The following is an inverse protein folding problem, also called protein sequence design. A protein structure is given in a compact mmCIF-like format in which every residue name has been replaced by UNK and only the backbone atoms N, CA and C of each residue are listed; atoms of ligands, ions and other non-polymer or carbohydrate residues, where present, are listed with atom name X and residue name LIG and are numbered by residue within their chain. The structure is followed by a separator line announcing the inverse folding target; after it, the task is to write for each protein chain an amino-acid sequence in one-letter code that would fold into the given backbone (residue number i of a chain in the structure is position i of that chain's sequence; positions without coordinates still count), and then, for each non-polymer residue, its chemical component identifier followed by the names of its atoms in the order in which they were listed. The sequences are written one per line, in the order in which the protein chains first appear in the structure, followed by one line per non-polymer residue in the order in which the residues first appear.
data_IF_092677228901
#
_entry.id   IF_092677228901
#
_cell.length_a   1.000
_cell.length_b   1.000
_cell.length_c   1.000
_cell.angle_alpha   90.00
_cell.angle_beta   90.00
_cell.angle_gamma   90.00
#
_symmetry.space_group_name_H-M   'P 1'
#
loop_
_entity.id
_entity.type
_entity.pdbx_description
1 polymer ?
#
# COMPACT_ATOMS: atom_id res chain seq x y z
N UNK A 1 16.31 -26.65 6.25
CA UNK A 1 15.63 -25.18 6.73
C UNK A 1 14.64 -24.89 6.33
N UNK A 2 13.95 -24.93 7.03
CA UNK A 2 12.39 -24.39 7.14
C UNK A 2 12.78 -22.46 7.38
N UNK A 3 12.09 -22.00 6.85
CA UNK A 3 12.48 -20.39 7.45
C UNK A 3 11.33 -20.32 7.71
N UNK A 4 11.61 -19.94 9.51
CA UNK A 4 10.90 -19.74 10.31
C UNK A 4 9.82 -18.30 10.25
N UNK A 5 8.75 -18.66 9.48
CA UNK A 5 7.72 -17.38 9.22
C UNK A 5 7.68 -16.78 10.85
N UNK A 6 8.69 -15.64 11.02
CA UNK A 6 8.86 -14.76 11.95
C UNK A 6 7.52 -13.73 11.13
N UNK A 7 6.22 -13.94 12.28
CA UNK A 7 5.23 -12.91 12.36
C UNK A 7 5.61 -11.50 12.55
N UNK A 8 5.72 -10.68 12.37
CA UNK A 8 5.94 -9.39 12.08
C UNK A 8 4.50 -8.50 13.08
N UNK A 9 4.12 -7.92 14.43
CA UNK A 9 2.94 -7.75 14.77
C UNK A 9 2.89 -6.08 13.43
N UNK A 10 2.09 -5.86 12.83
CA UNK A 10 1.86 -5.32 11.67
C UNK A 10 1.93 -3.83 12.81
N UNK A 11 2.63 -2.52 12.49
CA UNK A 11 2.98 -1.44 13.05
C UNK A 11 1.10 -0.95 13.19
N UNK A 12 0.69 -1.00 14.69
CA UNK A 12 -0.26 -0.50 15.26
C UNK A 12 -0.16 0.73 14.60
N UNK A 13 0.07 1.59 14.41
CA UNK A 13 0.40 3.36 13.82
C UNK A 13 0.59 3.13 12.02
N UNK A 14 -0.71 3.41 11.60
CA UNK A 14 -0.84 3.68 10.11
C UNK A 14 0.29 4.46 9.36
N UNK A 15 0.88 5.55 10.13
CA UNK A 15 1.97 6.30 9.37
C UNK A 15 3.67 5.71 9.23
N UNK A 16 3.56 4.37 10.51
CA UNK A 16 4.48 3.40 10.81
C UNK A 16 4.14 2.59 9.59
N UNK A 17 3.29 2.05 8.87
CA UNK A 17 2.91 1.32 8.22
C UNK A 17 3.07 2.05 6.53
N UNK A 18 2.65 2.90 6.58
CA UNK A 18 3.07 3.64 5.04
C UNK A 18 4.78 3.62 5.18
N UNK A 19 5.34 4.39 6.42
CA UNK A 19 6.71 4.36 5.72
C UNK A 19 7.28 2.96 5.60
N UNK A 20 6.86 2.00 5.94
CA UNK A 20 7.31 0.90 6.04
C UNK A 20 6.98 0.14 4.41
N UNK A 21 5.80 0.73 4.00
CA UNK A 21 5.76 0.09 2.48
C UNK A 21 6.63 1.34 1.24
N UNK A 22 6.88 2.62 2.13
CA UNK A 22 7.84 3.43 1.59
C UNK A 22 9.15 2.45 1.16
N UNK A 23 9.52 2.22 2.34
CA UNK A 23 10.94 1.60 2.19
C UNK A 23 10.86 0.13 1.64
N UNK A 24 10.14 -0.57 1.54
CA UNK A 24 10.15 -1.75 0.86
C UNK A 24 9.73 -1.52 -0.85
N UNK A 25 9.04 -0.77 -1.24
CA UNK A 25 8.96 -0.42 -2.36
C UNK A 25 10.25 0.78 -3.35
N UNK A 26 10.70 1.38 -2.22
CA UNK A 26 11.68 1.92 -2.60
C UNK A 26 13.09 0.66 -3.09
N UNK A 27 13.03 -0.21 -2.30
CA UNK A 27 13.95 -1.42 -2.64
C UNK A 27 13.36 -2.06 -3.67
N UNK A 28 12.37 -2.85 -4.33
CA UNK A 28 11.49 -3.55 -4.75
C UNK A 28 11.59 -2.79 -6.15
N UNK A 29 11.17 -1.71 -6.21
CA UNK A 29 11.30 -0.90 -7.55
C UNK A 29 12.97 -0.40 -8.33
N UNK A 30 13.56 -0.73 -6.91
CA UNK A 30 15.19 0.60 -7.50
C UNK A 30 15.22 1.81 -7.43
N UNK A 31 13.86 2.84 -6.98
CA UNK A 31 13.50 3.99 -7.00
C UNK A 31 13.87 4.48 -6.06
N UNK A 32 15.07 5.30 -5.80
CA UNK A 32 15.64 6.31 -4.73
C UNK A 32 14.22 7.77 -4.61
N UNK A 33 13.26 7.80 -5.55
CA UNK A 33 12.54 8.99 -6.45
C UNK A 33 11.37 8.32 -5.62
N UNK A 34 10.59 7.00 -4.97
CA UNK A 34 9.53 6.88 -4.70
C UNK A 34 9.61 7.85 -3.26
N UNK A 35 8.54 7.81 -3.20
CA UNK A 35 7.97 9.11 -1.78
C UNK A 35 6.44 8.63 -1.65
N UNK A 36 6.35 9.15 -0.57
CA UNK A 36 4.89 9.56 0.24
C UNK A 36 3.94 10.53 -0.44
N UNK A 37 2.54 10.21 -0.90
CA UNK A 37 1.85 10.99 -1.70
C UNK A 37 0.90 12.31 -0.23
N UNK A 38 2.21 13.00 0.14
CA UNK A 38 1.15 14.22 0.59
C UNK A 38 0.36 13.58 2.48
N UNK A 39 0.29 14.81 3.30
CA UNK A 39 -0.65 14.88 3.80
C UNK A 39 -1.82 14.46 4.47
N UNK A 40 -2.30 14.00 5.35
CA UNK A 40 -3.97 14.25 5.64
C UNK A 40 -4.72 15.53 5.12
N UNK A 41 -5.50 15.24 4.19
CA UNK A 41 -6.56 16.59 4.37
C UNK A 41 -5.91 17.34 2.70
N UNK A 42 -5.21 16.70 1.75
CA UNK A 42 -5.16 16.37 0.37
C UNK A 42 -5.45 15.45 -0.67
N UNK A 43 -5.90 16.10 -1.56
CA UNK A 43 -6.42 15.09 -2.51
C UNK A 43 -5.32 14.17 -2.96
N UNK A 44 -5.33 13.20 -2.23
CA UNK A 44 -4.50 11.95 -2.30
C UNK A 44 -4.67 10.70 -3.31
N UNK A 45 -5.57 11.03 -4.14
CA UNK A 45 -6.10 10.34 -5.22
C UNK A 45 -6.16 8.67 -4.86
N UNK A 46 -6.35 8.21 -3.60
CA UNK A 46 -6.38 6.98 -3.06
C UNK A 46 -4.76 6.27 -3.21
N UNK A 47 -4.16 7.07 -3.20
CA UNK A 47 -2.35 6.73 -3.19
C UNK A 47 -1.66 7.27 -1.84
N UNK A 48 -1.09 6.45 -1.39
CA UNK A 48 -0.06 6.68 -0.29
C UNK A 48 1.37 6.91 -0.45
N UNK A 49 1.83 5.85 -1.30
CA UNK A 49 3.09 6.02 -1.86
C UNK A 49 3.23 5.67 -3.19
N UNK A 50 4.14 6.47 -3.49
CA UNK A 50 4.15 6.82 -5.65
C UNK A 50 5.43 6.36 -6.00
N UNK A 51 5.89 6.07 -6.81
CA UNK A 51 7.29 5.80 -7.68
C UNK A 51 7.33 5.21 -8.83
N UNK A 52 8.36 5.96 -9.31
CA UNK A 52 8.98 4.72 -10.91
C UNK A 52 8.79 3.40 -10.61
N UNK A 53 8.62 2.55 -11.70
CA UNK A 53 8.94 1.07 -11.63
C UNK A 53 9.09 0.97 -13.24
N UNK A 54 10.35 0.66 -14.00
CA UNK A 54 10.25 0.16 -15.15
C UNK A 54 9.76 1.08 -16.16
N UNK A 55 9.70 2.61 -16.18
CA UNK A 55 9.43 3.35 -16.90
C UNK A 55 7.80 4.02 -16.65
N UNK A 56 7.26 3.49 -15.67
CA UNK A 56 5.71 3.59 -15.76
C UNK A 56 5.77 3.92 -14.17
N UNK A 57 4.77 4.94 -13.97
CA UNK A 57 4.00 5.44 -12.47
C UNK A 57 3.73 4.32 -11.76
N UNK A 58 3.80 4.22 -10.57
CA UNK A 58 3.50 2.90 -9.89
C UNK A 58 2.80 3.86 -8.58
N UNK A 59 1.54 3.24 -8.38
CA UNK A 59 1.22 3.77 -6.79
C UNK A 59 0.56 2.84 -6.17
N UNK A 60 0.54 2.92 -4.59
CA UNK A 60 0.47 1.84 -3.75
C UNK A 60 -0.47 2.60 -2.84
N UNK A 61 -1.85 2.00 -1.92
CA UNK A 61 -2.74 2.59 -0.68
C UNK A 61 -1.90 1.60 0.38
N UNK A 62 -1.78 2.16 1.10
CA UNK A 62 -1.74 1.28 2.45
C UNK A 62 -2.81 1.20 3.20
N UNK A 63 -3.38 0.03 3.36
CA UNK A 63 -4.72 -0.43 4.38
C UNK A 63 -4.04 -0.99 5.28
N UNK A 64 -3.58 -0.13 6.50
CA UNK A 64 -3.24 -0.83 7.81
C UNK A 64 -4.57 -1.09 8.45
N UNK A 65 -4.95 -2.73 8.91
CA UNK A 65 -5.65 -3.21 9.71
C UNK A 65 -5.11 -3.67 11.24
N UNK A 66 -6.25 -3.33 11.96
CA UNK A 66 -5.59 -3.30 13.48
C UNK A 66 -5.65 -5.36 13.73
N UNK A 67 -5.01 -6.03 13.94
CA UNK A 67 -4.28 -7.19 14.00
C UNK A 67 -5.90 -7.63 14.80
N UNK A 68 -5.98 -7.03 15.76
CA UNK A 68 -7.61 -7.36 17.07
C UNK A 68 -8.97 -7.33 15.60
N UNK A 69 -9.24 -6.47 14.99
CA UNK A 69 -9.92 -6.23 13.76
C UNK A 69 -9.87 -6.72 12.85
N UNK A 70 -9.77 -7.95 12.47
CA UNK A 70 -9.59 -8.97 11.42
C UNK A 70 -10.17 -8.57 10.27
N UNK A 71 -10.55 -7.23 9.89
CA UNK A 71 -11.31 -6.63 8.60
C UNK A 71 -10.48 -7.17 7.32
N UNK A 72 -11.52 -8.00 6.59
CA UNK A 72 -10.82 -7.95 5.55
C UNK A 72 -10.62 -6.79 4.48
N UNK A 73 -10.38 -7.04 3.00
CA UNK A 73 -10.23 -5.58 2.51
C UNK A 73 -11.56 -6.20 1.30
N UNK A 74 -12.74 -6.00 1.68
CA UNK A 74 -14.07 -5.68 0.70
C UNK A 74 -13.86 -5.51 -0.76
N UNK A 75 -14.14 -6.16 -1.78
CA UNK A 75 -14.18 -5.86 -2.92
C UNK A 75 -14.32 -4.36 -3.54
N UNK A 76 -16.03 -4.03 -2.99
CA UNK A 76 -16.46 -2.72 -2.93
C UNK A 76 -15.38 -1.40 -2.38
N UNK A 77 -14.54 -1.80 -1.08
CA UNK A 77 -13.66 -1.33 -1.09
C UNK A 77 -12.30 -1.02 -2.00
N UNK A 78 -12.02 -2.05 -2.86
CA UNK A 78 -10.98 -2.31 -3.36
C UNK A 78 -11.48 -1.30 -4.66
N UNK A 79 -12.28 -1.49 -5.12
CA UNK A 79 -12.91 -0.87 -6.34
C UNK A 79 -13.17 0.65 -5.96
N UNK A 80 -13.72 1.16 -5.10
CA UNK A 80 -13.89 2.70 -4.25
C UNK A 80 -12.14 3.12 -4.72
N UNK A 81 -11.04 2.50 -4.15
CA UNK A 81 -9.78 3.41 -4.20
C UNK A 81 -9.10 2.88 -5.30
N UNK A 82 -9.67 2.17 -6.37
CA UNK A 82 -8.92 1.68 -7.70
C UNK A 82 -9.60 2.64 -8.35
N UNK A 83 -11.04 3.75 -8.02
CA UNK A 83 -12.19 4.68 -8.96
C UNK A 83 -10.78 6.00 -8.26
N UNK A 84 -10.67 6.09 -7.02
CA UNK A 84 -9.49 7.69 -6.82
C UNK A 84 -8.16 7.35 -7.57
N UNK A 85 -7.76 6.24 -7.44
CA UNK A 85 -6.04 6.11 -8.21
C UNK A 85 -6.06 6.67 -9.67
N UNK A 86 -7.68 6.65 -10.50
CA UNK A 86 -7.94 6.65 -11.44
C UNK A 86 -7.43 8.66 -11.94
N UNK A 87 -7.69 8.78 -10.74
CA UNK A 87 -7.64 10.84 -11.14
C UNK A 87 -6.29 11.20 -10.92
N UNK A 88 -5.35 10.15 -10.56
CA UNK A 88 -3.74 10.25 -10.17
C UNK A 88 -2.81 10.75 -11.16
N UNK A 89 -2.35 11.86 -10.99
CA UNK A 89 -1.36 12.56 -11.63
C UNK A 89 -0.17 12.99 -11.98
N UNK A 90 0.74 12.27 -12.41
CA UNK A 90 0.60 11.56 -13.77
C UNK A 90 -0.24 10.32 -13.79
N UNK A 91 -0.67 9.52 -14.86
CA UNK A 91 -1.69 8.61 -14.72
C UNK A 91 -0.78 7.26 -14.64
N UNK A 92 -1.19 6.65 -13.07
CA UNK A 92 -0.46 5.14 -13.24
C UNK A 92 -0.77 3.99 -13.88
N UNK A 93 0.42 3.76 -14.37
CA UNK A 93 0.82 2.33 -14.76
C UNK A 93 0.54 0.93 -14.27
N UNK A 94 0.48 1.12 -12.88
CA UNK A 94 -0.18 0.26 -11.87
C UNK A 94 -0.22 0.71 -10.58
N UNK A 95 -1.43 0.27 -10.13
CA UNK A 95 -2.24 0.50 -8.38
C UNK A 95 -1.92 -1.05 -8.17
N UNK A 96 -0.97 -0.53 -6.27
CA UNK A 96 -1.36 -1.89 -5.58
C UNK A 96 -1.97 -1.27 -4.44
N UNK A 97 -2.56 -2.67 -3.83
CA UNK A 97 -2.71 -2.32 -2.21
C UNK A 97 -2.37 -3.27 -1.49
N UNK A 98 -1.45 -2.48 -0.60
CA UNK A 98 -0.23 -3.12 0.19
C UNK A 98 -1.51 -3.13 1.96
N UNK A 99 -1.67 -4.17 2.46
CA UNK A 99 -2.75 -4.69 3.46
C UNK A 99 -1.74 -5.31 4.70
N UNK A 100 -2.32 -4.90 6.34
CA UNK A 100 -1.98 -5.75 7.29
C UNK A 100 -3.10 -6.76 7.58
N UNK A 101 -3.80 -6.65 6.60
CA UNK A 101 -5.30 -7.43 6.60
C UNK A 101 -5.12 -8.86 6.93
N UNK A 102 -5.68 -10.04 7.54
CA UNK A 102 -5.51 -10.97 7.33
C UNK A 102 -5.83 -11.42 5.59
N UNK A 103 -5.15 -12.17 4.95
CA UNK A 103 -5.33 -13.27 3.94
C UNK A 103 -7.02 -13.48 3.97
N UNK A 104 -7.50 -13.50 2.99
CA UNK A 104 -9.10 -13.74 2.29
C UNK A 104 -8.94 -15.20 2.23
N UNK A 105 -9.37 -16.01 3.48
CA UNK A 105 -9.63 -17.91 3.06
C UNK A 105 -8.72 -18.63 3.72
N UNK A 106 -8.71 -19.28 4.46
CA UNK A 106 -8.55 -21.08 4.48
C UNK A 106 -7.78 -21.45 3.60
N UNK A 107 -6.08 -21.58 3.88
CA UNK A 107 -5.44 -22.32 3.22
C UNK A 107 -6.30 -23.94 3.55
#
# INVERSE_FOLDING_TARGET
MSADSERLLPPNDPVAFESLCLDLWREIWGDPGAQKNGRSGQEQAGVDVFGNHAGGWVGVQCKQRDGLLRSKLRVGELEAEVAKARSFTPPLHRFIVATSGARDAKV
#
